data_IF_960888619685
#
_entry.id   IF_960888619685
#
_cell.length_a   1.000
_cell.length_b   1.000
_cell.length_c   1.000
_cell.angle_alpha   90.00
_cell.angle_beta   90.00
_cell.angle_gamma   90.00
#
_symmetry.space_group_name_H-M   'P 1'
#
loop_
_entity.id
_entity.type
_entity.pdbx_description
1 polymer ?
#
# COMPACT_ATOMS: atom_id res chain seq x y z
N UNK A 1 19.91 5.91 0.35
CA UNK A 1 18.55 7.07 0.07
C UNK A 1 18.58 6.67 -1.28
N UNK A 2 17.53 6.17 -1.96
CA UNK A 2 17.06 5.61 -3.51
C UNK A 2 16.34 7.21 -4.01
N UNK A 3 16.56 7.38 -4.95
CA UNK A 3 15.89 8.91 -5.25
C UNK A 3 14.76 8.26 -6.51
N UNK A 4 13.24 8.82 -6.45
CA UNK A 4 13.02 8.30 -7.33
C UNK A 4 12.29 8.13 -8.61
N UNK A 5 12.57 6.66 -9.20
CA UNK A 5 12.34 6.56 -10.68
C UNK A 5 11.36 7.35 -11.32
N UNK A 6 10.55 7.95 -11.29
CA UNK A 6 9.71 8.74 -11.62
C UNK A 6 10.16 10.20 -11.85
N UNK A 7 10.28 11.32 -10.86
CA UNK A 7 10.60 12.35 -10.76
C UNK A 7 12.04 12.97 -10.98
N UNK A 8 12.83 11.81 -10.54
CA UNK A 8 14.25 11.78 -10.06
C UNK A 8 15.36 12.83 -9.22
N UNK A 9 14.02 13.84 -8.53
CA UNK A 9 14.63 14.31 -7.37
C UNK A 9 14.18 14.18 -6.02
N UNK A 10 13.33 13.85 -5.37
CA UNK A 10 12.55 13.30 -4.19
C UNK A 10 12.81 12.28 -3.98
N UNK A 11 13.22 11.80 -2.33
CA UNK A 11 13.16 10.77 -2.09
C UNK A 11 12.18 9.65 -1.87
N UNK A 12 12.51 8.33 -2.48
CA UNK A 12 11.86 6.83 -2.38
C UNK A 12 11.53 6.02 -1.77
N UNK A 13 10.67 6.36 -0.36
CA UNK A 13 10.63 5.44 0.52
C UNK A 13 9.27 3.81 0.35
N UNK A 14 8.54 4.32 -1.15
CA UNK A 14 7.98 3.16 -1.40
C UNK A 14 8.59 2.28 -2.69
N UNK A 15 9.05 1.13 -2.44
CA UNK A 15 9.02 -0.06 -3.57
C UNK A 15 7.60 -0.42 -4.20
N UNK A 16 7.68 0.06 -5.45
CA UNK A 16 6.21 -1.48 -6.47
C UNK A 16 6.81 -2.48 -6.36
N UNK A 17 5.70 -3.22 -6.58
CA UNK A 17 5.98 -4.67 -6.94
C UNK A 17 6.78 -4.98 -8.18
N UNK A 18 7.10 -4.15 -9.00
CA UNK A 18 7.75 -4.13 -10.36
C UNK A 18 9.02 -3.44 -9.65
N UNK A 19 9.93 -2.95 -9.04
CA UNK A 19 11.18 -2.72 -8.64
C UNK A 19 11.65 -1.20 -8.67
N UNK A 20 10.19 -0.46 -8.82
CA UNK A 20 10.22 0.95 -8.63
C UNK A 20 10.46 1.75 -7.56
N UNK A 21 11.41 2.43 -7.74
CA UNK A 21 11.30 3.19 -6.16
C UNK A 21 10.38 4.45 -6.31
N UNK A 22 9.93 5.07 -5.49
CA UNK A 22 8.75 5.63 -5.78
C UNK A 22 8.51 6.73 -4.42
N UNK A 23 8.59 8.28 -4.77
CA UNK A 23 8.22 9.39 -3.81
C UNK A 23 6.86 9.09 -3.78
N UNK A 24 6.30 9.89 -2.01
CA UNK A 24 4.90 9.71 -2.37
C UNK A 24 3.87 10.16 -3.13
N UNK A 25 4.49 11.09 -3.78
CA UNK A 25 3.54 11.80 -4.99
C UNK A 25 3.58 11.10 -6.02
N UNK A 26 4.71 10.24 -6.34
CA UNK A 26 4.91 9.43 -7.87
C UNK A 26 4.02 8.13 -7.55
N UNK A 27 4.11 7.84 -6.26
CA UNK A 27 3.44 6.52 -5.46
C UNK A 27 2.12 6.69 -5.56
N UNK A 28 1.97 7.80 -5.01
CA UNK A 28 0.04 8.27 -5.14
C UNK A 28 -0.17 8.41 -6.08
N UNK A 29 0.19 8.97 -7.40
CA UNK A 29 -0.49 9.07 -8.67
C UNK A 29 -0.76 7.96 -9.29
N UNK A 30 0.10 6.50 -8.99
CA UNK A 30 0.24 5.32 -9.79
C UNK A 30 -0.68 4.67 -9.00
N UNK A 31 -1.28 5.01 -7.30
CA UNK A 31 -2.60 4.61 -7.01
C UNK A 31 -3.47 4.95 -7.60
N UNK A 32 -3.51 6.38 -7.88
CA UNK A 32 -4.93 6.61 -8.60
C UNK A 32 -4.98 6.41 -9.96
N UNK A 33 -4.15 6.35 -10.71
CA UNK A 33 -4.38 5.79 -12.17
C UNK A 33 -4.84 4.21 -11.88
N UNK A 34 -4.37 3.42 -10.62
CA UNK A 34 -4.72 2.30 -10.77
C UNK A 34 -5.93 1.86 -10.41
N UNK A 35 -6.32 2.44 -9.34
CA UNK A 35 -7.81 2.96 -9.41
C UNK A 35 -8.96 3.21 -10.33
N UNK A 36 -8.34 3.85 -11.21
CA UNK A 36 -9.37 4.33 -12.58
C UNK A 36 -9.25 3.49 -13.36
N UNK A 37 -8.08 3.26 -13.59
CA UNK A 37 -8.41 1.79 -14.63
C UNK A 37 -8.90 0.48 -13.96
N UNK A 38 -9.21 -0.03 -12.87
CA UNK A 38 -9.84 -1.40 -12.65
C UNK A 38 -11.52 -0.75 -12.82
N UNK A 39 -11.80 0.64 -12.01
CA UNK A 39 -13.14 0.72 -12.18
C UNK A 39 -13.98 0.96 -13.69
N UNK A 40 -12.70 1.61 -14.56
CA UNK A 40 -12.70 1.24 -15.88
C UNK A 40 -13.53 -0.15 -16.42
N UNK A 41 -12.45 -0.69 -16.17
CA UNK A 41 -12.41 -2.52 -16.84
C UNK A 41 -13.83 -2.93 -15.69
N UNK A 42 -14.62 -2.82 -14.98
CA UNK A 42 -15.33 -2.94 -13.99
C UNK A 42 -17.00 -2.67 -14.73
N UNK A 43 -17.03 -1.46 -15.60
CA UNK A 43 -17.46 -0.79 -16.70
C UNK A 43 -18.13 0.29 -15.82
N UNK A 44 -17.46 1.10 -14.85
CA UNK A 44 -18.17 2.43 -14.53
C UNK A 44 -17.39 3.32 -15.93
N UNK A 45 -18.58 4.67 -15.39
CA UNK A 45 -18.44 5.70 -16.11
C UNK A 45 -17.16 6.29 -16.28
N UNK A 46 -16.34 7.56 -17.31
CA UNK A 46 -15.34 8.06 -16.81
C UNK A 46 -15.23 8.79 -15.41
N UNK A 47 -16.13 9.43 -15.10
CA UNK A 47 -16.86 10.32 -13.79
C UNK A 47 -16.33 9.10 -13.08
N UNK A 48 -17.04 8.14 -12.67
CA UNK A 48 -16.95 7.37 -11.38
C UNK A 48 -15.48 6.48 -11.76
N UNK A 49 -14.64 6.40 -12.44
CA UNK A 49 -13.40 5.79 -12.66
C UNK A 49 -12.78 7.03 -12.23
N UNK A 50 -12.62 8.10 -12.37
CA UNK A 50 -11.86 9.89 -11.94
C UNK A 50 -12.05 9.68 -10.15
N UNK A 51 -13.08 9.19 -9.54
CA UNK A 51 -13.87 9.31 -8.37
C UNK A 51 -13.14 8.38 -7.61
N UNK A 52 -13.10 6.83 -8.12
CA UNK A 52 -12.32 5.74 -7.80
C UNK A 52 -10.70 5.88 -7.61
N UNK A 53 -10.38 6.40 -8.38
CA UNK A 53 -9.26 7.06 -8.77
C UNK A 53 -8.53 7.65 -7.65
N UNK A 54 -9.13 9.15 -7.38
CA UNK A 54 -9.38 9.81 -6.22
C UNK A 54 -9.15 9.57 -4.88
N UNK A 55 -10.10 8.55 -4.36
CA UNK A 55 -10.05 7.83 -3.46
C UNK A 55 -8.94 6.50 -3.05
N UNK A 56 -8.70 5.91 -4.47
CA UNK A 56 -7.76 5.14 -4.05
C UNK A 56 -6.28 5.98 -4.08
N UNK A 57 -5.88 7.00 -4.57
CA UNK A 57 -5.10 7.82 -3.94
C UNK A 57 -5.28 8.08 -2.89
N UNK A 58 -6.16 8.53 -2.27
CA UNK A 58 -6.36 9.15 -0.86
C UNK A 58 -6.25 8.46 0.21
N UNK A 59 -6.63 6.89 -0.21
CA UNK A 59 -6.35 5.92 0.98
C UNK A 59 -5.21 5.01 0.97
N UNK A 60 -4.16 5.17 0.10
CA UNK A 60 -3.15 4.19 -0.51
C UNK A 60 -2.17 4.30 0.89
N UNK A 61 -1.95 5.22 1.34
CA UNK A 61 -0.54 5.03 2.69
C UNK A 61 -1.41 4.48 3.80
N UNK A 62 -2.71 4.73 3.73
CA UNK A 62 -3.75 3.75 5.30
C UNK A 62 -3.35 2.50 5.06
N UNK A 63 -3.65 1.98 3.86
CA UNK A 63 -3.17 0.69 3.52
C UNK A 63 -2.23 -0.42 3.74
N UNK A 64 -1.44 0.70 3.29
CA UNK A 64 0.32 0.01 2.82
C UNK A 64 0.48 0.20 4.75
N UNK A 65 0.35 1.44 5.65
CA UNK A 65 0.45 1.05 7.15
C UNK A 65 -0.53 -0.01 7.74
N UNK A 66 -1.48 -0.41 7.35
CA UNK A 66 -2.50 -1.57 7.60
C UNK A 66 -1.61 -2.97 7.31
N UNK A 67 -1.04 -2.96 6.10
CA UNK A 67 0.09 -4.04 5.36
C UNK A 67 0.80 -4.44 6.34
N UNK A 68 1.94 -2.74 6.69
CA UNK A 68 3.37 -2.85 7.56
C UNK A 68 2.52 -3.79 8.99
N UNK A 69 1.84 -3.32 9.60
CA UNK A 69 1.30 -3.52 10.98
C UNK A 69 0.84 -5.16 10.85
N UNK A 70 0.03 -5.77 9.79
CA UNK A 70 -0.26 -6.89 9.78
C UNK A 70 0.90 -7.79 9.83
N UNK A 71 1.60 -7.11 8.79
CA UNK A 71 3.02 -8.29 8.56
C UNK A 71 4.04 -7.95 9.40
N UNK A 72 4.11 -6.95 10.32
CA UNK A 72 4.37 -7.28 11.83
C UNK A 72 4.02 -7.82 13.07
N UNK A 73 2.89 -7.99 12.74
CA UNK A 73 2.48 -8.82 13.88
C UNK A 73 2.50 -10.52 13.33
N UNK A 74 2.27 -10.61 11.77
CA UNK A 74 2.84 -11.89 11.49
C UNK A 74 4.04 -12.58 12.01
N UNK A 75 5.00 -11.46 12.02
CA UNK A 75 6.48 -11.76 12.32
C UNK A 75 6.37 -11.92 13.76
N UNK A 76 5.84 -11.20 14.88
CA UNK A 76 5.89 -11.39 15.93
C UNK A 76 5.18 -12.78 16.41
N UNK A 77 4.22 -12.94 15.87
CA UNK A 77 3.54 -14.61 15.93
C UNK A 77 4.63 -15.57 15.44
N UNK A 78 5.17 -15.37 14.43
CA UNK A 78 6.34 -16.68 13.69
C UNK A 78 7.47 -16.66 14.98
N UNK A 79 8.17 -15.75 15.84
CA UNK A 79 9.15 -15.45 16.32
C UNK A 79 8.41 -15.68 17.80
N UNK A 80 7.25 -16.32 18.26
CA UNK A 80 6.62 -16.80 19.40
C UNK A 80 6.92 -18.28 19.69
N UNK A 81 7.72 -18.91 20.63
CA UNK A 81 6.94 -20.35 21.00
C UNK A 81 6.44 -20.34 21.68
N UNK A 82 5.57 -21.56 21.56
CA UNK A 82 4.39 -22.26 22.77
C UNK A 82 2.91 -21.48 21.97
N UNK A 83 2.11 -22.38 22.18
CA UNK A 83 0.83 -22.30 21.90
C UNK A 83 -0.03 -21.00 21.99
N UNK A 84 -0.15 -20.80 23.87
CA UNK A 84 -0.73 -20.32 24.45
C UNK A 84 0.05 -18.41 24.36
N UNK A 85 1.34 -18.29 23.94
CA UNK A 85 1.88 -17.22 23.80
C UNK A 85 0.88 -17.01 22.09
N UNK A 86 1.34 -17.58 21.31
CA UNK A 86 0.97 -17.10 20.42
C UNK A 86 -0.52 -16.93 20.11
N UNK A 87 -1.26 -17.79 21.02
CA UNK A 87 -2.87 -17.41 21.05
C UNK A 87 -2.90 -15.82 21.91
N UNK A 88 -2.24 -15.43 22.91
CA UNK A 88 -2.12 -14.17 23.51
C UNK A 88 -1.48 -13.07 22.54
N UNK A 89 -0.74 -13.24 21.54
CA UNK A 89 -0.77 -12.41 20.69
C UNK A 89 -1.76 -12.16 19.59
N UNK A 90 -2.21 -12.98 18.86
CA UNK A 90 -3.79 -13.13 18.57
C UNK A 90 -4.63 -12.44 19.01
N UNK A 91 -4.69 -12.55 19.91
CA UNK A 91 -6.10 -11.98 20.90
C UNK A 91 -5.99 -10.20 21.15
N UNK A 92 -4.61 -10.28 21.59
CA UNK A 92 -4.07 -8.58 22.23
C UNK A 92 -3.78 -7.68 21.15
N UNK A 93 -2.81 -8.48 19.97
CA UNK A 93 -1.89 -7.97 19.43
C UNK A 93 -2.27 -7.58 17.62
#
# INVERSE_FOLDING_TARGET
MTTCTECGTSPAPHDTISGRSLCAGCHRRLAEITGAVVSLGAGDSAAGAVGTGIATGGFHDAVEGERSAAAARRAKLAATEGFWNRLRVRVVG
#
